data_IF_714846955624
#
_entry.id   IF_714846955624
#
_cell.length_a   1.000
_cell.length_b   1.000
_cell.length_c   1.000
_cell.angle_alpha   90.00
_cell.angle_beta   90.00
_cell.angle_gamma   90.00
#
_symmetry.space_group_name_H-M   'P 1'
#
loop_
_entity.id
_entity.type
_entity.pdbx_description
1 polymer ?
#
# COMPACT_ATOMS: atom_id res chain seq x y z
N UNK A 1 38.88 -14.08 14.38
CA UNK A 1 38.18 -13.68 14.49
C UNK A 1 37.29 -12.09 14.26
N UNK A 2 36.56 -11.74 13.21
CA UNK A 2 36.66 -10.60 12.56
C UNK A 2 35.41 -9.96 12.88
N UNK A 3 35.89 -8.91 14.09
CA UNK A 3 34.40 -8.10 13.94
C UNK A 3 34.49 -7.26 12.64
N UNK A 4 33.43 -7.41 11.93
CA UNK A 4 33.58 -6.05 10.55
C UNK A 4 33.00 -6.97 9.42
N UNK A 5 31.53 -7.11 9.97
CA UNK A 5 30.82 -7.89 8.85
C UNK A 5 29.60 -6.89 8.85
N UNK A 6 29.24 -5.46 9.00
CA UNK A 6 28.33 -4.17 8.54
C UNK A 6 28.72 -4.35 7.29
N UNK A 7 27.61 -4.88 6.71
CA UNK A 7 27.63 -4.45 5.16
C UNK A 7 27.32 -3.01 5.21
N UNK A 8 27.76 -2.26 4.04
CA UNK A 8 27.72 -0.66 3.75
C UNK A 8 26.49 -0.29 3.59
N UNK A 9 26.26 -0.88 2.94
CA UNK A 9 24.66 -1.00 2.03
C UNK A 9 23.67 -1.13 3.22
N UNK A 10 23.96 -2.12 4.26
CA UNK A 10 22.59 -2.22 5.23
C UNK A 10 22.06 -0.65 5.86
N UNK A 11 23.04 0.15 6.45
CA UNK A 11 22.18 1.11 6.93
C UNK A 11 21.98 2.00 5.96
N UNK A 12 21.96 2.04 4.43
CA UNK A 12 21.62 2.60 3.81
C UNK A 12 20.38 2.64 3.76
N UNK A 13 19.96 1.08 3.17
CA UNK A 13 18.75 0.62 3.48
C UNK A 13 18.01 0.52 4.21
N UNK A 14 18.65 0.32 5.63
CA UNK A 14 17.58 0.63 6.52
C UNK A 14 17.04 1.97 6.85
N UNK A 15 17.84 3.36 6.29
CA UNK A 15 17.33 4.40 6.12
C UNK A 15 16.01 4.36 5.30
N UNK A 16 16.38 3.98 4.46
CA UNK A 16 14.71 3.70 3.36
C UNK A 16 13.69 3.13 3.79
N UNK A 17 13.98 2.09 4.65
CA UNK A 17 12.83 1.26 5.08
C UNK A 17 12.09 2.30 6.02
N UNK A 18 12.72 2.81 6.63
CA UNK A 18 11.86 3.67 8.04
C UNK A 18 10.84 4.69 6.85
N UNK A 19 11.47 5.02 5.48
CA UNK A 19 10.72 5.91 4.89
C UNK A 19 9.63 5.11 3.77
N UNK A 20 9.55 3.95 4.11
CA UNK A 20 8.62 3.13 3.31
C UNK A 20 7.82 3.10 4.37
N UNK A 21 8.19 2.83 6.32
CA UNK A 21 7.01 2.81 6.99
C UNK A 21 5.90 3.58 7.06
N UNK A 22 6.88 5.29 7.09
CA UNK A 22 5.91 6.09 6.76
C UNK A 22 5.10 6.18 6.00
N UNK A 23 5.36 5.66 4.53
CA UNK A 23 4.69 5.79 3.63
C UNK A 23 3.10 4.92 4.29
N UNK A 24 3.38 3.78 4.45
CA UNK A 24 2.54 2.71 4.88
C UNK A 24 1.95 2.87 6.44
N UNK A 25 2.28 4.02 7.32
CA UNK A 25 1.38 4.56 8.31
C UNK A 25 0.50 5.98 7.81
N UNK A 26 1.06 6.42 6.55
CA UNK A 26 0.33 7.78 6.27
C UNK A 26 -0.87 6.94 5.59
N UNK A 27 -0.61 6.07 4.79
CA UNK A 27 -1.83 5.04 4.34
C UNK A 27 -3.10 4.90 5.31
N UNK A 28 -2.47 4.20 6.41
CA UNK A 28 -3.12 3.43 7.32
C UNK A 28 -3.90 4.92 8.33
N UNK A 29 -3.21 5.27 8.50
CA UNK A 29 -3.48 7.02 9.47
C UNK A 29 -4.86 7.81 8.45
N UNK A 30 -4.92 7.70 7.20
CA UNK A 30 -5.75 8.31 6.20
C UNK A 30 -7.24 7.40 6.85
N UNK A 31 -6.86 5.94 6.47
CA UNK A 31 -8.21 5.28 7.03
C UNK A 31 -8.82 5.22 8.44
N UNK A 32 -7.80 5.47 9.46
CA UNK A 32 -8.29 5.49 10.33
C UNK A 32 -8.94 6.57 11.12
N UNK A 33 -8.09 7.84 10.33
CA UNK A 33 -8.90 9.38 10.45
C UNK A 33 -10.35 9.57 9.79
N UNK A 34 -10.58 8.43 8.85
CA UNK A 34 -12.10 8.65 7.98
C UNK A 34 -12.67 7.80 8.70
N UNK A 35 -12.91 6.74 9.61
CA UNK A 35 -13.00 5.86 10.34
C UNK A 35 -13.42 6.61 11.49
N UNK A 36 -12.48 7.63 12.35
CA UNK A 36 -12.83 8.40 12.80
C UNK A 36 -14.07 9.51 12.80
N UNK A 37 -14.44 9.78 11.81
CA UNK A 37 -15.61 11.05 11.28
C UNK A 37 -16.35 10.07 11.07
N UNK A 38 -16.57 8.53 10.18
CA UNK A 38 -17.60 7.50 10.43
C UNK A 38 -18.36 7.62 11.80
N UNK A 39 -17.28 7.29 12.71
CA UNK A 39 -18.07 7.09 14.08
C UNK A 39 -18.71 8.37 14.50
N UNK A 40 -17.92 9.76 14.55
CA UNK A 40 -18.59 10.49 14.45
C UNK A 40 -19.95 11.22 13.83
N UNK A 41 -19.89 10.83 12.78
CA UNK A 41 -21.11 11.26 11.88
C UNK A 41 -22.47 10.43 12.14
N UNK A 42 -21.99 8.89 13.09
CA UNK A 42 -22.74 8.27 12.66
C UNK A 42 -23.57 8.23 14.25
N UNK A 43 -23.12 9.00 14.72
CA UNK A 43 -23.69 8.88 16.69
C UNK A 43 -25.18 10.53 16.39
N UNK A 44 -25.35 10.73 15.51
CA UNK A 44 -25.86 11.96 15.53
C UNK A 44 -27.95 12.04 15.59
N UNK A 45 -28.03 10.12 14.67
CA UNK A 45 -29.58 10.48 14.15
C UNK A 45 -29.97 8.55 14.48
N UNK A 46 -31.25 8.83 14.38
CA UNK A 46 -31.74 6.98 14.96
C UNK A 46 -31.65 6.52 13.50
N UNK A 47 -31.16 4.90 13.71
CA UNK A 47 -30.50 3.94 12.59
C UNK A 47 -31.84 3.38 11.80
N UNK A 48 -32.75 4.21 11.37
CA UNK A 48 -33.31 3.75 10.03
C UNK A 48 -32.91 3.89 8.76
N UNK A 49 -31.69 2.87 8.96
CA UNK A 49 -31.12 2.66 7.76
C UNK A 49 -32.20 1.90 6.41
N UNK A 50 -31.79 2.83 5.52
CA UNK A 50 -32.60 2.22 4.09
C UNK A 50 -31.77 1.71 3.43
N UNK A 51 -31.81 0.12 3.86
CA UNK A 51 -30.54 -0.44 3.24
C UNK A 51 -30.89 -0.22 1.57
N UNK A 52 -29.74 0.52 0.82
CA UNK A 52 -29.50 0.80 -0.35
C UNK A 52 -28.52 -0.43 -0.72
N UNK A 53 -28.82 -1.82 -1.19
CA UNK A 53 -28.21 -2.96 -1.26
C UNK A 53 -26.98 -2.88 -2.33
N UNK A 54 -27.57 -2.33 -3.41
CA UNK A 54 -26.75 -1.59 -4.53
C UNK A 54 -25.15 -1.24 -4.37
N UNK A 55 -24.91 -0.66 -2.94
CA UNK A 55 -23.86 0.50 -2.86
C UNK A 55 -22.52 -1.20 -2.16
N UNK A 56 -23.41 -1.71 -1.33
CA UNK A 56 -22.60 -3.07 -0.60
C UNK A 56 -22.40 -4.06 -1.84
N UNK A 57 -23.16 -4.39 -2.65
CA UNK A 57 -22.87 -5.20 -3.74
C UNK A 57 -21.29 -4.69 -5.03
N UNK A 58 -21.53 -2.90 -5.01
CA UNK A 58 -20.23 -2.79 -5.88
C UNK A 58 -19.18 -2.83 -4.26
N UNK A 59 -19.33 -2.63 -3.40
CA UNK A 59 -18.35 -2.89 -2.10
C UNK A 59 -17.45 -4.24 -2.12
N UNK A 60 -18.43 -5.12 -2.28
CA UNK A 60 -18.15 -6.35 -2.76
C UNK A 60 -17.58 -7.16 -3.79
N UNK A 61 -17.40 -6.82 -5.20
CA UNK A 61 -17.14 -6.31 -6.27
C UNK A 61 -15.89 -5.97 -6.45
N UNK A 62 -15.70 -4.69 -6.14
CA UNK A 62 -14.51 -3.56 -5.74
C UNK A 62 -13.51 -4.45 -4.64
N UNK A 63 -14.40 -5.69 -3.49
CA UNK A 63 -12.91 -5.99 -2.72
C UNK A 63 -12.43 -7.21 -3.21
N UNK A 64 -13.69 -8.16 -3.79
CA UNK A 64 -12.88 -9.24 -4.77
C UNK A 64 -12.26 -8.74 -5.98
N UNK A 65 -12.15 -7.76 -6.51
CA UNK A 65 -10.98 -7.22 -7.56
C UNK A 65 -10.04 -6.83 -7.42
N UNK A 66 -10.01 -5.99 -6.06
CA UNK A 66 -8.83 -5.56 -5.20
C UNK A 66 -7.91 -6.93 -4.75
N UNK A 67 -8.18 -7.88 -3.70
CA UNK A 67 -7.63 -9.26 -3.10
C UNK A 67 -7.41 -9.63 -4.51
N UNK A 68 -7.82 -9.49 -5.55
CA UNK A 68 -6.99 -10.97 -6.83
C UNK A 68 -6.23 -9.78 -7.55
N UNK A 69 -6.16 -8.70 -7.73
CA UNK A 69 -5.15 -6.84 -7.86
C UNK A 69 -4.39 -7.49 -7.17
N UNK A 70 -4.11 -7.67 -5.53
CA UNK A 70 -3.29 -7.75 -4.76
C UNK A 70 -2.39 -8.89 -4.99
N UNK A 71 -3.06 -9.86 -5.05
CA UNK A 71 -2.48 -11.60 -5.16
C UNK A 71 -1.55 -11.40 -6.25
N UNK A 72 -2.29 -10.75 -7.89
CA UNK A 72 -1.54 -10.69 -9.33
C UNK A 72 -0.05 -10.12 -9.41
N UNK A 73 -0.77 -8.24 -9.13
CA UNK A 73 -0.14 -7.30 -9.38
C UNK A 73 1.27 -7.27 -8.85
N UNK A 74 1.23 -7.36 -7.34
CA UNK A 74 2.69 -7.35 -6.47
C UNK A 74 3.47 -8.47 -7.33
N UNK A 75 2.81 -9.56 -7.68
CA UNK A 75 3.61 -11.13 -7.75
C UNK A 75 4.53 -10.67 -9.31
N UNK A 76 3.33 -10.23 -10.04
CA UNK A 76 4.11 -9.49 -11.52
C UNK A 76 4.63 -9.08 -11.78
N UNK A 77 5.04 -7.55 -10.49
CA UNK A 77 6.25 -6.52 -10.25
C UNK A 77 7.34 -7.12 -10.00
N UNK A 78 7.32 -8.06 -9.21
CA UNK A 78 8.61 -8.64 -8.63
C UNK A 78 9.20 -9.53 -9.55
N UNK A 79 8.48 -10.51 -10.41
CA UNK A 79 8.98 -10.99 -11.19
C UNK A 79 9.48 -11.14 -12.85
N UNK A 80 8.75 -9.23 -13.05
CA UNK A 80 9.18 -8.85 -14.20
C UNK A 80 10.36 -7.89 -13.53
N UNK A 81 10.29 -7.35 -12.80
CA UNK A 81 11.42 -6.82 -12.07
C UNK A 81 12.64 -7.46 -12.03
N UNK A 82 12.52 -8.46 -11.40
CA UNK A 82 13.90 -9.52 -10.99
C UNK A 82 14.52 -9.72 -12.36
N UNK A 83 13.49 -10.16 -13.61
CA UNK A 83 14.01 -10.44 -14.86
C UNK A 83 14.54 -9.82 -15.52
N UNK A 84 14.31 -8.15 -15.13
CA UNK A 84 14.75 -6.86 -15.90
C UNK A 84 16.45 -6.65 -15.25
N UNK A 85 16.70 -7.26 -13.93
CA UNK A 85 17.49 -6.85 -13.29
C UNK A 85 18.81 -7.89 -13.66
N UNK A 86 18.17 -9.05 -13.69
CA UNK A 86 19.17 -10.31 -14.46
C UNK A 86 19.32 -9.85 -15.57
N UNK A 87 18.70 -9.19 -16.87
CA UNK A 87 19.04 -8.99 -18.47
C UNK A 87 19.95 -8.12 -18.59
N UNK A 88 20.23 -7.17 -17.20
CA UNK A 88 20.59 -5.68 -17.25
C UNK A 88 19.85 -4.62 -18.02
N UNK A 89 18.55 -4.84 -18.71
CA UNK A 89 17.66 -3.97 -18.69
C UNK A 89 16.31 -3.25 -18.11
N UNK A 90 17.10 -3.53 -16.38
CA UNK A 90 16.04 -2.65 -15.99
C UNK A 90 16.77 -0.97 -15.77
N UNK A 91 15.83 -0.31 -15.45
CA UNK A 91 15.48 1.18 -15.40
C UNK A 91 15.16 1.48 -14.42
N UNK A 92 15.43 2.62 -13.90
CA UNK A 92 14.76 3.40 -13.06
C UNK A 92 13.40 3.93 -13.17
N UNK A 93 12.33 3.79 -11.88
CA UNK A 93 10.93 3.83 -12.70
C UNK A 93 11.26 5.28 -12.89
N UNK A 94 10.85 6.13 -13.65
CA UNK A 94 10.92 7.88 -14.41
C UNK A 94 9.77 8.55 -13.40
N UNK A 95 10.11 9.79 -13.43
CA UNK A 95 9.30 10.86 -12.59
C UNK A 95 9.87 11.13 -11.29
N UNK A 96 11.16 10.52 -11.44
CA UNK A 96 11.22 11.42 -9.63
C UNK A 96 12.11 12.68 -9.75
N UNK A 97 11.84 13.96 -9.42
CA UNK A 97 12.63 14.81 -8.69
C UNK A 97 13.79 14.36 -8.37
N UNK A 98 14.05 13.98 -7.53
CA UNK A 98 15.67 12.99 -7.27
C UNK A 98 15.88 11.96 -7.85
N UNK A 99 15.78 11.91 -9.42
CA UNK A 99 16.49 11.16 -10.25
C UNK A 99 18.34 10.77 -10.00
N UNK A 100 18.71 11.90 -9.68
CA UNK A 100 20.53 11.85 -9.51
C UNK A 100 20.70 11.21 -8.30
N UNK A 101 20.19 10.87 -6.81
CA UNK A 101 20.14 10.86 -5.76
C UNK A 101 19.86 9.33 -5.86
N UNK A 102 18.98 8.65 -6.67
CA UNK A 102 18.34 7.48 -6.87
C UNK A 102 19.59 6.48 -7.60
N UNK A 103 20.07 7.11 -8.27
CA UNK A 103 21.14 6.51 -9.24
C UNK A 103 22.49 6.65 -8.47
N UNK A 104 22.90 7.46 -7.75
CA UNK A 104 24.30 7.68 -6.69
C UNK A 104 23.32 6.13 -6.04
N UNK A 105 22.90 5.94 -5.08
CA UNK A 105 22.12 4.96 -4.51
C UNK A 105 22.46 3.44 -5.09
N UNK A 106 22.14 3.58 -6.01
CA UNK A 106 21.61 2.03 -7.26
C UNK A 106 22.87 2.24 -7.75
N UNK A 107 24.23 3.22 -7.54
CA UNK A 107 25.64 2.83 -7.59
C UNK A 107 26.35 2.08 -6.68
N UNK A 108 25.88 2.71 -5.84
CA UNK A 108 26.42 2.41 -4.32
C UNK A 108 26.14 1.13 -3.74
N UNK A 109 24.67 0.40 -4.08
CA UNK A 109 24.39 -0.55 -3.72
C UNK A 109 23.95 -1.64 -4.39
N UNK A 110 24.62 -1.24 -6.02
CA UNK A 110 24.68 -2.36 -7.09
C UNK A 110 22.71 -3.35 -7.14
N UNK A 111 22.79 -3.83 -7.27
CA UNK A 111 21.43 -4.92 -7.26
C UNK A 111 20.87 -5.05 -6.16
N UNK A 112 21.18 -5.37 -4.88
CA UNK A 112 20.66 -4.79 -3.60
C UNK A 112 19.37 -3.68 -3.60
N UNK A 113 20.16 -2.93 -4.17
CA UNK A 113 19.59 -1.44 -4.22
C UNK A 113 18.20 -1.54 -5.02
N UNK A 114 18.40 -2.36 -6.19
CA UNK A 114 17.27 -2.50 -7.18
C UNK A 114 16.56 -3.17 -6.15
N UNK A 115 16.42 -4.53 -5.78
CA UNK A 115 15.43 -5.53 -5.30
C UNK A 115 14.99 -4.76 -3.92
N UNK A 116 15.44 -3.97 -3.54
CA UNK A 116 14.83 -3.22 -2.77
C UNK A 116 13.54 -2.01 -2.90
N UNK A 117 14.42 -1.50 -4.19
CA UNK A 117 13.57 -0.70 -5.10
C UNK A 117 12.27 -1.25 -5.76
N UNK A 118 11.97 -2.64 -5.72
CA UNK A 118 11.32 -3.08 -5.95
C UNK A 118 10.00 -3.55 -4.68
N UNK A 119 10.82 -4.07 -4.21
CA UNK A 119 10.00 -4.57 -2.55
C UNK A 119 9.21 -3.05 -2.26
N UNK A 120 9.70 -2.25 -2.07
CA UNK A 120 9.19 -0.60 -1.98
C UNK A 120 7.93 -0.44 -2.72
N UNK A 121 8.19 -1.01 -4.09
CA UNK A 121 7.20 -0.54 -5.14
C UNK A 121 6.05 -1.65 -5.05
N UNK A 122 6.20 -2.90 -4.83
CA UNK A 122 5.72 -4.15 -4.49
C UNK A 122 4.62 -3.65 -3.18
N UNK A 123 5.37 -3.18 -1.99
CA UNK A 123 4.92 -2.72 -0.95
C UNK A 123 4.04 -1.96 -1.11
N UNK A 124 4.44 -0.24 -1.27
CA UNK A 124 3.08 0.57 -1.83
C UNK A 124 1.54 -0.04 -2.51
N UNK A 125 2.21 -0.55 -3.61
CA UNK A 125 0.86 -0.76 -4.23
C UNK A 125 -0.11 -1.78 -3.69
N UNK A 126 0.73 -2.76 -2.78
CA UNK A 126 0.04 -3.68 -2.44
C UNK A 126 -0.28 -3.14 -1.12
N UNK A 127 -0.37 -2.02 -0.87
CA UNK A 127 -1.06 -1.31 0.59
C UNK A 127 -2.11 -0.06 0.28
N UNK A 128 -2.09 0.15 -0.95
CA UNK A 128 -2.57 1.18 -1.38
C UNK A 128 -3.85 0.52 -1.89
N UNK A 129 -3.82 -1.12 -2.87
CA UNK A 129 -5.49 -1.54 -2.63
C UNK A 129 -6.17 -1.82 -2.02
N UNK A 130 -5.41 -2.35 -1.21
CA UNK A 130 -6.25 -2.93 0.54
C UNK A 130 -6.84 -1.29 0.95
N UNK A 131 -5.97 -0.05 1.17
CA UNK A 131 -6.62 0.84 1.75
C UNK A 131 -7.38 1.46 1.00
N UNK A 132 -7.25 1.70 -0.35
CA UNK A 132 -8.75 2.10 -0.93
C UNK A 132 -9.73 1.45 -1.08
N UNK A 133 -9.86 0.27 -1.04
CA UNK A 133 -11.34 -0.88 -0.82
C UNK A 133 -11.53 -0.16 0.94
N UNK A 134 -10.51 -0.11 1.59
CA UNK A 134 -11.10 -0.12 3.30
C UNK A 134 -11.79 1.57 3.17
N UNK A 135 -10.97 2.27 2.74
CA UNK A 135 -11.67 3.57 2.56
C UNK A 135 -13.03 3.63 2.08
N UNK A 136 -13.15 2.75 0.69
CA UNK A 136 -14.33 2.83 0.28
C UNK A 136 -15.41 2.25 1.52
N UNK A 137 -15.52 0.87 1.94
CA UNK A 137 -16.02 0.23 2.72
C UNK A 137 -16.60 1.49 3.94
N UNK A 138 -15.83 2.52 4.67
CA UNK A 138 -15.97 2.99 5.11
C UNK A 138 -17.02 4.37 4.82
N UNK A 139 -16.74 4.58 3.45
CA UNK A 139 -17.75 5.39 3.09
C UNK A 139 -19.08 4.62 2.34
N UNK A 140 -19.39 3.40 2.22
CA UNK A 140 -20.51 3.07 1.99
C UNK A 140 -21.09 2.46 3.75
N UNK A 141 -20.39 2.70 4.78
CA UNK A 141 -21.35 2.45 5.75
C UNK A 141 -21.90 4.09 6.30
N UNK A 142 -21.46 5.08 5.79
CA UNK A 142 -21.55 6.58 6.11
C UNK A 142 -22.32 6.43 5.13
N UNK A 143 -23.21 6.09 3.91
CA UNK A 143 -23.68 6.55 3.25
C UNK A 143 -25.42 5.34 3.40
N UNK A 144 -25.06 4.01 3.92
CA UNK A 144 -26.30 2.73 4.04
C UNK A 144 -26.38 3.25 5.40
N UNK A 145 -25.48 3.60 6.22
CA UNK A 145 -25.96 3.59 8.16
C UNK A 145 -25.41 1.80 8.21
N UNK A 146 -24.67 1.56 7.65
CA UNK A 146 -24.75 -0.01 7.63
C UNK A 146 -23.64 -1.06 8.60
N UNK A 147 -23.85 -1.09 9.50
CA UNK A 147 -23.04 -1.50 10.52
C UNK A 147 -21.87 -2.71 10.13
N UNK A 148 -22.42 -3.71 9.18
CA UNK A 148 -21.78 -4.81 8.37
C UNK A 148 -20.77 -3.89 7.06
N UNK A 149 -20.88 -2.80 6.44
CA UNK A 149 -20.20 -1.99 6.05
C UNK A 149 -18.80 -1.42 6.39
N UNK A 150 -19.20 -0.75 7.82
CA UNK A 150 -18.43 -0.71 8.82
C UNK A 150 -17.06 -1.61 9.03
N UNK A 151 -17.75 -2.66 9.50
CA UNK A 151 -16.99 -4.31 9.99
C UNK A 151 -15.98 -4.64 8.56
N UNK A 152 -16.51 -4.57 7.87
CA UNK A 152 -16.01 -5.16 6.48
C UNK A 152 -14.76 -3.75 6.47
N UNK A 153 -15.06 -2.38 6.52
CA UNK A 153 -13.64 -1.18 5.83
C UNK A 153 -12.82 -1.23 7.31
N UNK A 154 -13.35 -1.81 8.42
CA UNK A 154 -12.09 -1.90 9.69
C UNK A 154 -11.34 -3.78 9.42
N UNK A 155 -11.95 -4.47 8.96
CA UNK A 155 -10.83 -5.66 8.57
C UNK A 155 -10.23 -5.36 7.52
N UNK A 156 -10.23 -4.85 6.69
CA UNK A 156 -9.67 -4.82 5.01
C UNK A 156 -8.24 -3.45 5.41
#
# INVERSE_FOLDING_TARGET
MTNGTEWPWAEEIARRVRMAQIIVLALVGGCVMFLAVALMASGGGGRDGQETPTLVYVAILLTAGAILARLVVPAAIMTRGRQQIAEGTWQVPGGRADAARLEEFLEKTGDAGRLWLLFLTQTIIGAALLEGVAFFWIIVSLVTQSAFALGAGVVL
#
